data_IF_555467609886
#
_entry.id   IF_555467609886
#
_cell.length_a   1.000
_cell.length_b   1.000
_cell.length_c   1.000
_cell.angle_alpha   90.00
_cell.angle_beta   90.00
_cell.angle_gamma   90.00
#
_symmetry.space_group_name_H-M   'P 1'
#
loop_
_entity.id
_entity.type
_entity.pdbx_description
1 polymer ?
#
# COMPACT_ATOMS: atom_id res chain seq x y z
N UNK A 1 14.94 8.50 30.22
CA UNK A 1 15.08 8.69 28.60
C UNK A 1 14.23 7.92 27.66
N UNK A 2 12.85 7.52 28.05
CA UNK A 2 11.65 6.37 27.55
C UNK A 2 11.57 6.96 26.10
N UNK A 3 12.00 5.82 25.29
CA UNK A 3 11.58 6.36 23.62
C UNK A 3 10.42 5.65 24.12
N UNK A 4 9.36 6.64 23.93
CA UNK A 4 8.00 6.16 22.77
C UNK A 4 8.38 5.63 21.76
N UNK A 5 7.95 4.12 21.53
CA UNK A 5 7.80 3.48 20.09
C UNK A 5 6.61 3.89 20.06
N UNK A 6 6.03 4.55 19.45
CA UNK A 6 4.64 4.62 18.99
C UNK A 6 4.94 3.67 17.55
N UNK A 7 4.75 2.19 18.30
CA UNK A 7 4.44 0.70 17.49
C UNK A 7 2.71 0.48 17.64
N UNK A 8 2.13 1.11 17.71
CA UNK A 8 0.30 0.87 17.27
C UNK A 8 0.89 0.97 15.42
N UNK A 9 1.41 0.53 15.17
CA UNK A 9 1.39 0.68 13.43
C UNK A 9 0.90 -0.56 13.47
N UNK A 10 -0.65 -0.56 12.75
CA UNK A 10 -1.52 -1.91 12.20
C UNK A 10 -0.73 -2.19 10.69
N UNK A 11 0.46 -1.67 10.53
CA UNK A 11 0.88 -1.81 9.35
C UNK A 11 2.65 -2.55 9.72
N UNK A 12 2.88 -3.71 9.12
CA UNK A 12 4.51 -4.75 9.42
C UNK A 12 5.08 -5.11 7.92
N UNK A 13 6.40 -5.29 7.89
CA UNK A 13 6.60 -5.94 6.71
C UNK A 13 6.65 -5.60 4.97
N UNK A 14 5.55 -6.15 4.50
CA UNK A 14 5.86 -5.52 2.82
C UNK A 14 4.78 -4.51 3.22
N UNK A 15 3.63 -4.67 3.40
CA UNK A 15 2.46 -3.21 3.63
C UNK A 15 3.21 -2.16 4.27
N UNK A 16 3.94 -2.24 5.50
CA UNK A 16 4.33 -1.32 5.62
C UNK A 16 5.21 -0.03 4.79
N UNK A 17 6.61 -1.22 4.25
CA UNK A 17 7.61 -0.87 2.90
C UNK A 17 6.52 -0.25 2.14
N UNK A 18 5.30 -0.91 1.09
CA UNK A 18 4.54 0.20 0.30
C UNK A 18 4.53 0.92 0.54
N UNK A 19 3.70 1.19 1.94
CA UNK A 19 2.97 2.48 2.68
C UNK A 19 4.02 3.68 2.28
N UNK A 20 5.10 3.54 3.09
CA UNK A 20 5.80 4.54 2.83
C UNK A 20 6.69 4.93 2.00
N UNK A 21 6.92 3.64 0.52
CA UNK A 21 7.02 4.04 -0.99
C UNK A 21 5.70 4.99 -1.27
N UNK A 22 4.78 5.32 -1.09
CA UNK A 22 3.38 6.08 -1.16
C UNK A 22 3.60 7.19 -1.20
N UNK A 23 4.02 7.57 0.33
CA UNK A 23 4.26 8.75 1.08
C UNK A 23 4.63 9.72 0.02
N UNK A 24 5.49 9.66 -0.84
CA UNK A 24 5.88 11.13 -1.70
C UNK A 24 4.96 11.23 -2.69
N UNK A 25 4.55 10.11 -3.42
CA UNK A 25 3.19 10.20 -4.38
C UNK A 25 1.71 11.20 -3.65
N UNK A 26 1.75 10.83 -2.45
CA UNK A 26 0.57 10.87 -1.62
C UNK A 26 1.13 13.06 -1.17
N UNK A 27 1.98 12.72 -0.47
CA UNK A 27 2.32 13.91 -0.45
C UNK A 27 2.33 15.21 -1.22
N UNK A 28 2.91 14.89 -3.06
CA UNK A 28 2.60 15.61 -3.88
C UNK A 28 1.53 15.88 -4.31
N UNK A 29 0.40 14.96 -4.06
CA UNK A 29 -1.29 14.64 -4.56
C UNK A 29 -2.15 15.87 -3.60
N UNK A 30 -1.30 16.01 -2.48
CA UNK A 30 -1.87 16.77 -1.23
C UNK A 30 -1.89 18.25 -1.75
N UNK A 31 -0.50 18.27 -2.15
CA UNK A 31 0.24 19.96 -2.67
C UNK A 31 -0.93 19.98 -4.04
N UNK A 32 -1.11 19.23 -4.92
CA UNK A 32 -1.53 19.83 -5.86
C UNK A 32 -2.81 19.98 -6.20
N UNK A 33 -3.60 19.23 -4.99
CA UNK A 33 -5.05 19.42 -4.23
C UNK A 33 -5.94 17.76 -5.47
N UNK A 34 -5.16 16.69 -5.97
CA UNK A 34 -5.52 15.58 -6.60
C UNK A 34 -5.19 14.63 -5.51
N UNK A 35 -5.49 14.51 -4.47
CA UNK A 35 -5.10 13.94 -3.31
C UNK A 35 -6.38 12.31 -3.51
N UNK A 36 -7.52 12.97 -4.11
CA UNK A 36 -8.65 12.07 -4.13
C UNK A 36 -8.21 10.78 -4.96
N UNK A 37 -7.45 11.15 -6.43
CA UNK A 37 -7.13 10.50 -7.27
C UNK A 37 -5.75 9.85 -7.10
N UNK A 38 -5.10 9.85 -6.24
CA UNK A 38 -3.58 9.01 -5.74
C UNK A 38 -4.02 8.37 -4.86
N UNK A 39 -5.00 8.98 -3.89
CA UNK A 39 -5.70 7.54 -2.83
C UNK A 39 -6.05 6.43 -3.95
N UNK A 40 -7.01 7.12 -4.51
CA UNK A 40 -7.71 5.43 -5.22
C UNK A 40 -6.66 4.79 -5.65
N UNK A 41 -5.35 4.96 -6.47
CA UNK A 41 -4.41 4.47 -7.29
C UNK A 41 -3.75 4.01 -6.39
N UNK A 42 -3.27 4.37 -4.87
CA UNK A 42 -2.63 4.07 -4.03
C UNK A 42 -3.50 2.57 -3.73
N UNK A 43 -4.54 2.90 -3.21
CA UNK A 43 -5.43 1.38 -2.68
C UNK A 43 -5.93 0.86 -3.74
N UNK A 44 -5.74 1.00 -4.90
CA UNK A 44 -5.79 -0.23 -5.75
C UNK A 44 -4.97 -1.17 -6.28
N UNK A 45 -3.67 -0.54 -6.41
CA UNK A 45 -2.13 -1.01 -5.95
C UNK A 45 -1.77 -1.95 -4.76
N UNK A 46 -2.63 -1.49 -3.94
CA UNK A 46 -1.97 -2.10 -2.48
C UNK A 46 -2.79 -3.36 -2.49
N UNK A 47 -4.24 -3.66 -2.93
CA UNK A 47 -5.27 -4.83 -2.94
C UNK A 47 -4.47 -5.52 -4.53
N UNK A 48 -4.07 -5.16 -5.36
CA UNK A 48 -3.20 -5.95 -5.79
C UNK A 48 -2.42 -6.62 -5.74
N UNK A 49 -1.29 -6.53 -4.81
CA UNK A 49 -0.09 -6.65 -3.48
C UNK A 49 -0.74 -6.94 -2.56
N UNK A 50 -1.78 -7.08 -2.06
CA UNK A 50 -2.39 -7.82 -0.93
C UNK A 50 -3.60 -7.79 -0.85
N UNK A 51 -4.27 -8.73 -1.32
CA UNK A 51 -5.16 -9.40 -1.57
C UNK A 51 -6.38 -9.32 0.05
N UNK A 52 -7.56 -8.90 0.16
CA UNK A 52 -8.28 -8.87 1.41
C UNK A 52 -8.49 -10.15 1.93
N UNK A 53 -7.61 -11.47 1.24
CA UNK A 53 -8.75 -12.86 1.28
C UNK A 53 -6.51 -13.29 2.32
N UNK A 54 -6.28 -12.04 2.34
CA UNK A 54 -4.62 -12.84 2.41
C UNK A 54 -4.59 -12.32 4.20
N UNK A 55 -4.04 -13.29 5.26
CA UNK A 55 -3.96 -12.69 6.29
C UNK A 55 -3.02 -11.46 6.55
N UNK A 56 -3.70 -10.75 7.54
CA UNK A 56 -2.61 -9.40 7.85
C UNK A 56 -1.43 -9.54 8.29
N UNK A 57 -1.12 -10.59 8.63
CA UNK A 57 0.37 -10.35 9.27
C UNK A 57 1.11 -11.70 8.39
N UNK A 58 0.11 -11.70 7.36
CA UNK A 58 1.04 -12.47 6.48
C UNK A 58 2.21 -11.86 5.46
N UNK A 59 3.19 -11.91 4.66
CA UNK A 59 3.32 -11.39 3.54
C UNK A 59 2.83 -12.16 2.18
N UNK A 60 2.63 -10.96 0.87
CA UNK A 60 2.34 -12.26 -0.04
C UNK A 60 3.99 -12.57 -0.47
N UNK A 61 3.79 -13.31 -1.15
CA UNK A 61 5.11 -14.34 -2.05
C UNK A 61 5.38 -13.75 -2.83
N UNK A 62 7.11 -13.85 -3.23
CA UNK A 62 7.77 -13.23 -4.35
C UNK A 62 6.94 -13.41 -5.70
N UNK A 63 6.44 -14.24 -5.87
CA UNK A 63 6.23 -15.14 -6.93
C UNK A 63 4.83 -14.45 -7.52
N UNK A 64 4.24 -14.37 -6.32
CA UNK A 64 2.43 -13.38 -6.23
C UNK A 64 2.86 -11.50 -6.84
N UNK A 65 4.02 -11.47 -6.02
CA UNK A 65 4.53 -9.72 -6.20
C UNK A 65 4.92 -9.40 -7.47
N UNK A 66 5.91 -10.08 -7.88
CA UNK A 66 6.49 -10.43 -9.68
C UNK A 66 5.03 -10.49 -10.19
N UNK A 67 4.04 -11.30 -10.49
CA UNK A 67 3.20 -11.29 -11.33
C UNK A 67 2.09 -9.62 -11.64
N UNK A 68 2.22 -9.28 -10.10
CA UNK A 68 1.58 -7.85 -9.84
C UNK A 68 1.74 -7.04 -10.83
N UNK A 69 0.71 -6.57 -11.93
CA UNK A 69 0.90 -5.09 -12.66
C UNK A 69 0.11 -4.00 -12.61
N UNK A 70 0.54 -3.33 -11.65
CA UNK A 70 -0.08 -1.93 -11.26
C UNK A 70 -1.01 -1.48 -12.06
N UNK A 71 -0.26 -1.21 -13.95
CA UNK A 71 -0.49 -0.68 -15.23
C UNK A 71 -1.82 -1.19 -15.56
N UNK A 72 -2.44 -2.51 -15.37
CA UNK A 72 -3.43 -2.99 -15.60
C UNK A 72 -4.94 -2.35 -15.01
N UNK A 73 -6.28 -2.34 -15.77
CA UNK A 73 -7.22 -2.32 -14.96
C UNK A 73 -7.76 -3.28 -13.91
N UNK A 74 -8.44 -3.49 -12.78
CA UNK A 74 -8.59 -4.33 -12.13
C UNK A 74 -10.14 -5.00 -12.98
N UNK A 75 -10.47 -6.62 -13.18
CA UNK A 75 -11.40 -7.21 -13.48
C UNK A 75 -12.89 -6.29 -13.46
N UNK A 76 -13.89 -6.34 -13.78
CA UNK A 76 -15.49 -6.37 -13.69
C UNK A 76 -15.62 -7.96 -13.00
N UNK A 77 -16.46 -7.71 -11.98
CA UNK A 77 -16.79 -8.82 -11.56
C UNK A 77 -18.35 -9.21 -12.27
#
# INVERSE_FOLDING_TARGET
HAQLTMTCAAFTGLRLEFLVGELKQYSSSVADGTKNEAVKDIVRRYFKRFPPDLDHNTDPTEAHLAAVNDSLPDPEP
#
